data_IF_440463085143
#
_entry.id   IF_440463085143
#
_cell.length_a   1.000
_cell.length_b   1.000
_cell.length_c   1.000
_cell.angle_alpha   90.00
_cell.angle_beta   90.00
_cell.angle_gamma   90.00
#
_symmetry.space_group_name_H-M   'P 1'
#
loop_
_entity.id
_entity.type
_entity.pdbx_description
1 polymer ?
#
# COMPACT_ATOMS: atom_id res chain seq x y z
N UNK A 1 14.47 3.67 -12.58
CA UNK A 1 14.85 2.15 -12.48
C UNK A 1 15.98 2.41 -13.26
N UNK A 2 16.29 2.51 -14.27
CA UNK A 2 17.24 2.77 -15.56
C UNK A 2 18.48 2.84 -14.54
N UNK A 3 19.70 2.39 -14.81
CA UNK A 3 20.80 2.22 -14.50
C UNK A 3 21.20 1.58 -12.38
N UNK A 4 19.99 1.09 -11.96
CA UNK A 4 20.06 0.71 -10.72
C UNK A 4 19.76 -0.93 -10.74
N UNK A 5 18.51 -1.12 -11.28
CA UNK A 5 18.42 -2.82 -11.20
C UNK A 5 18.30 -2.93 -13.15
N UNK A 6 18.93 -4.27 -13.49
CA UNK A 6 19.24 -4.91 -14.55
C UNK A 6 17.90 -5.17 -14.81
N UNK A 7 17.24 -5.21 -16.02
CA UNK A 7 15.80 -5.13 -16.77
C UNK A 7 15.38 -6.85 -16.70
N UNK A 8 16.12 -7.78 -17.10
CA UNK A 8 16.05 -8.94 -16.64
C UNK A 8 16.03 -9.54 -14.90
N UNK A 9 16.32 -8.82 -13.98
CA UNK A 9 16.44 -9.02 -12.76
C UNK A 9 14.63 -8.26 -12.10
N UNK A 10 14.69 -6.90 -13.03
CA UNK A 10 13.06 -6.31 -12.48
C UNK A 10 11.94 -7.69 -13.33
N UNK A 11 11.93 -7.84 -14.28
CA UNK A 11 11.08 -8.82 -15.10
C UNK A 11 11.05 -10.41 -14.47
N UNK A 12 11.51 -10.84 -13.81
CA UNK A 12 11.89 -11.68 -12.92
C UNK A 12 11.22 -11.62 -11.59
N UNK A 13 11.00 -10.33 -11.43
CA UNK A 13 10.38 -10.01 -9.88
C UNK A 13 9.10 -10.04 -9.70
N UNK A 14 8.61 -10.77 -8.70
CA UNK A 14 7.04 -10.78 -8.52
C UNK A 14 6.76 -10.53 -6.95
N UNK A 15 5.89 -9.13 -7.11
CA UNK A 15 5.32 -8.95 -5.92
C UNK A 15 3.91 -10.20 -5.35
N UNK A 16 4.15 -11.15 -4.63
CA UNK A 16 3.59 -11.64 -3.86
C UNK A 16 2.21 -11.00 -3.26
N UNK A 17 1.46 -10.51 -4.05
CA UNK A 17 0.69 -9.57 -3.43
C UNK A 17 -0.79 -9.30 -4.29
N UNK A 18 -1.86 -9.65 -3.71
CA UNK A 18 -3.11 -9.43 -4.63
C UNK A 18 -4.12 -8.87 -4.13
N UNK A 19 -4.79 -7.69 -4.24
CA UNK A 19 -6.00 -6.89 -3.82
C UNK A 19 -7.04 -8.32 -4.64
N UNK A 20 -7.77 -8.79 -3.93
CA UNK A 20 -9.15 -9.41 -4.70
C UNK A 20 -10.40 -8.28 -4.53
N UNK A 21 -11.51 -8.09 -5.51
CA UNK A 21 -12.33 -7.37 -5.18
C UNK A 21 -13.76 -8.12 -4.17
N UNK A 22 -14.44 -7.35 -3.60
CA UNK A 22 -15.38 -7.94 -2.44
C UNK A 22 -16.22 -9.27 -3.83
N UNK A 23 -16.46 -8.90 -4.87
CA UNK A 23 -17.14 -9.89 -5.28
C UNK A 23 -16.27 -11.48 -5.32
N UNK A 24 -15.10 -10.99 -5.71
CA UNK A 24 -14.39 -12.23 -5.61
C UNK A 24 -13.79 -13.19 -4.74
N UNK A 25 -13.85 -12.45 -3.76
CA UNK A 25 -13.61 -13.15 -1.96
C UNK A 25 -15.23 -13.53 -2.02
N UNK A 26 -16.18 -12.98 -2.66
CA UNK A 26 -17.72 -13.74 -2.29
C UNK A 26 -17.77 -15.02 -2.61
N UNK A 27 -17.17 -14.89 -4.09
CA UNK A 27 -17.14 -16.21 -4.90
C UNK A 27 -16.32 -17.03 -3.93
N UNK A 28 -15.46 -17.19 -3.33
CA UNK A 28 -14.13 -18.13 -3.02
C UNK A 28 -15.12 -18.54 -1.96
N UNK A 29 -15.61 -18.24 -0.74
CA UNK A 29 -16.22 -18.36 0.18
C UNK A 29 -17.49 -18.88 0.06
N UNK A 30 -18.18 -19.15 -0.85
CA UNK A 30 -19.05 -19.71 -1.26
C UNK A 30 -18.51 -20.78 -2.05
N UNK A 31 -17.83 -20.99 -2.74
CA UNK A 31 -17.02 -22.48 -3.11
C UNK A 31 -16.97 -23.29 -2.81
N UNK A 32 -16.25 -22.40 -1.35
CA UNK A 32 -15.58 -23.46 0.02
C UNK A 32 -16.58 -24.01 0.65
N UNK A 33 -17.95 -23.29 0.71
CA UNK A 33 -19.00 -23.54 1.72
C UNK A 33 -19.09 -24.02 3.03
N UNK A 34 -17.61 -23.56 3.47
CA UNK A 34 -18.05 -23.80 5.53
C UNK A 34 -18.54 -22.55 5.92
N UNK A 35 -18.38 -21.56 5.39
CA UNK A 35 -18.83 -20.21 6.08
C UNK A 35 -20.76 -19.85 5.23
N UNK A 36 -21.13 -19.01 5.75
CA UNK A 36 -22.41 -17.82 5.43
C UNK A 36 -21.42 -16.77 5.56
N UNK A 37 -21.70 -16.00 4.16
CA UNK A 37 -21.45 -14.62 4.41
C UNK A 37 -22.75 -13.78 4.69
N UNK A 38 -22.06 -12.72 5.68
CA UNK A 38 -23.00 -12.11 6.47
C UNK A 38 -22.91 -10.85 6.04
N UNK A 39 -22.00 -9.82 5.37
CA UNK A 39 -21.61 -9.21 5.24
C UNK A 39 -20.28 -8.71 4.01
N UNK A 40 -20.07 -8.85 3.16
CA UNK A 40 -18.77 -8.41 2.20
C UNK A 40 -18.86 -6.81 1.51
N UNK A 41 -18.29 -6.15 1.46
CA UNK A 41 -18.20 -4.71 1.35
C UNK A 41 -16.80 -3.92 0.99
N UNK A 42 -16.75 -2.73 0.90
CA UNK A 42 -15.26 -1.85 0.95
C UNK A 42 -15.56 -0.90 1.49
N UNK A 43 -14.75 -0.53 2.07
CA UNK A 43 -14.80 1.18 2.65
C UNK A 43 -12.90 1.54 1.83
N UNK A 44 -13.01 3.10 1.58
CA UNK A 44 -11.52 3.61 1.32
C UNK A 44 -10.74 4.16 2.56
N UNK A 45 -10.03 4.14 2.54
CA UNK A 45 -8.92 5.13 3.09
C UNK A 45 -7.94 6.09 2.41
N UNK A 46 -8.11 6.87 2.75
CA UNK A 46 -7.14 8.17 2.17
C UNK A 46 -5.80 7.76 2.10
N UNK A 47 -4.91 7.97 1.50
CA UNK A 47 -2.94 7.61 1.76
C UNK A 47 -2.38 8.86 3.28
N UNK A 48 -3.48 9.98 2.86
CA UNK A 48 -2.69 10.97 3.63
C UNK A 48 -3.26 10.61 5.40
N UNK A 49 -4.29 9.81 5.52
CA UNK A 49 -4.90 9.15 6.96
C UNK A 49 -3.70 7.57 7.02
N UNK A 50 -3.46 7.09 6.13
CA UNK A 50 -2.94 5.95 6.23
C UNK A 50 -1.56 6.13 6.82
N UNK A 51 -0.98 7.44 6.85
CA UNK A 51 0.21 7.96 7.37
C UNK A 51 0.51 8.45 8.45
N UNK A 52 -0.73 8.64 9.33
CA UNK A 52 -1.08 9.38 10.83
C UNK A 52 -0.81 8.44 11.58
N UNK A 53 0.58 8.39 11.60
CA UNK A 53 0.67 7.22 13.18
C UNK A 53 0.72 8.61 14.40
N UNK A 54 -0.53 7.91 15.63
CA UNK A 54 -1.11 8.51 16.61
C UNK A 54 0.67 8.68 17.58
N UNK A 55 1.29 7.90 17.59
CA UNK A 55 2.19 7.44 18.00
C UNK A 55 3.47 8.62 17.79
N UNK A 56 3.64 9.21 16.60
CA UNK A 56 4.50 10.36 16.33
C UNK A 56 3.95 11.58 17.35
N UNK A 57 4.61 11.50 18.73
CA UNK A 57 4.06 12.96 19.02
C UNK A 57 4.88 14.38 18.67
N UNK A 58 5.11 14.23 17.32
CA UNK A 58 5.86 15.52 16.54
C UNK A 58 3.82 15.86 15.79
N UNK A 59 3.26 16.29 16.16
CA UNK A 59 2.10 17.16 15.53
C UNK A 59 2.65 17.81 15.16
N UNK A 60 3.58 18.00 13.87
CA UNK A 60 3.89 18.82 13.22
C UNK A 60 2.44 19.65 12.36
N UNK A 61 2.23 20.52 13.55
CA UNK A 61 1.52 21.76 13.05
C UNK A 61 2.02 22.95 12.09
N UNK A 62 2.50 22.11 10.85
CA UNK A 62 2.73 23.06 9.96
C UNK A 62 1.29 23.02 9.14
N UNK A 63 0.99 23.88 9.46
CA UNK A 63 -0.42 24.51 8.55
C UNK A 63 0.50 25.45 7.61
N UNK A 64 1.46 24.18 6.80
CA UNK A 64 1.98 25.10 5.31
C UNK A 64 1.00 24.98 4.15
N UNK A 65 0.38 26.69 3.99
CA UNK A 65 -0.56 26.56 2.90
C UNK A 65 -0.10 26.37 1.71
N UNK A 66 0.78 25.32 1.43
CA UNK A 66 2.13 25.17 0.51
C UNK A 66 1.49 23.11 0.66
N UNK A 67 0.89 23.49 -0.68
CA UNK A 67 -0.05 21.56 -0.91
C UNK A 67 1.62 21.49 -1.28
N UNK A 68 2.40 21.06 -1.81
CA UNK A 68 3.24 20.56 -2.32
C UNK A 68 4.25 19.78 -0.98
N UNK A 69 4.52 20.42 -0.25
CA UNK A 69 5.43 20.14 1.43
C UNK A 69 4.41 19.05 2.22
N UNK A 70 3.26 19.58 2.03
CA UNK A 70 1.88 18.60 2.49
C UNK A 70 2.63 16.92 2.06
N UNK A 71 2.31 17.40 0.86
CA UNK A 71 2.27 15.76 -0.15
C UNK A 71 3.60 15.25 -0.13
N UNK A 72 4.31 15.81 -0.28
CA UNK A 72 5.73 15.31 0.32
C UNK A 72 5.99 14.32 1.41
N UNK A 73 5.76 15.22 2.96
CA UNK A 73 5.70 14.64 3.98
C UNK A 73 4.31 13.62 4.01
N UNK A 74 3.60 13.28 3.36
CA UNK A 74 2.61 12.44 3.28
C UNK A 74 2.92 11.37 2.46
N UNK A 75 3.60 11.49 1.58
CA UNK A 75 4.45 10.43 0.40
C UNK A 75 5.73 9.96 1.12
N UNK A 76 6.51 10.69 1.96
CA UNK A 76 7.63 10.21 3.26
C UNK A 76 6.74 8.95 3.99
N UNK A 77 5.43 9.18 4.77
CA UNK A 77 5.50 8.07 5.72
C UNK A 77 4.63 7.22 5.16
N UNK A 78 4.27 7.53 4.07
CA UNK A 78 3.21 6.18 3.40
C UNK A 78 4.32 5.13 2.72
N UNK A 79 5.61 5.91 2.33
CA UNK A 79 6.70 5.14 1.71
C UNK A 79 7.38 4.73 2.68
N UNK A 80 7.50 5.12 4.00
CA UNK A 80 8.32 4.05 5.32
C UNK A 80 7.31 2.74 5.30
N UNK A 81 5.54 2.75 5.52
CA UNK A 81 5.20 2.07 5.57
C UNK A 81 4.98 0.54 4.70
N UNK A 82 5.36 1.42 3.58
CA UNK A 82 5.56 0.50 2.10
C UNK A 82 6.75 0.17 2.28
N UNK A 83 7.99 0.47 2.46
CA UNK A 83 9.34 0.06 2.72
C UNK A 83 9.47 -1.29 3.95
N UNK A 84 8.64 -0.63 4.85
CA UNK A 84 8.81 -2.19 6.05
C UNK A 84 8.09 -3.17 5.66
N UNK A 85 7.23 -3.58 4.39
CA UNK A 85 6.85 -4.26 4.07
C UNK A 85 7.75 -5.16 2.85
N UNK A 86 8.02 -4.04 2.03
CA UNK A 86 8.74 -4.53 0.87
C UNK A 86 10.24 -4.34 0.74
N UNK A 87 10.62 -3.85 1.41
CA UNK A 87 12.35 -3.90 1.56
C UNK A 87 12.82 -5.42 1.85
N UNK A 88 12.23 -6.37 2.37
CA UNK A 88 13.13 -7.57 2.66
C UNK A 88 12.77 -8.32 1.73
N UNK A 89 11.72 -8.35 0.81
CA UNK A 89 12.05 -8.94 -0.46
C UNK A 89 12.55 -8.65 -1.67
N UNK A 90 12.79 -7.18 -1.81
CA UNK A 90 13.57 -6.55 -2.68
C UNK A 90 15.07 -6.30 -2.52
N UNK A 91 15.40 -6.65 -1.35
CA UNK A 91 16.60 -7.02 -0.73
C UNK A 91 17.11 -8.41 -1.29
N UNK A 92 16.64 -9.40 -0.65
CA UNK A 92 16.57 -10.68 -1.17
C UNK A 92 16.49 -11.41 -2.97
N UNK A 93 15.84 -10.54 -3.66
CA UNK A 93 16.09 -10.34 -5.04
C UNK A 93 17.21 -9.70 -5.79
N UNK A 94 17.40 -8.47 -5.33
CA UNK A 94 17.91 -7.62 -6.32
C UNK A 94 19.02 -7.36 -5.47
N UNK A 95 19.87 -7.94 -4.23
CA UNK A 95 20.97 -8.12 -3.67
C UNK A 95 21.42 -6.80 -2.39
N UNK A 96 20.35 -5.77 -2.69
CA UNK A 96 20.25 -4.88 -1.77
C UNK A 96 21.02 -3.34 -2.17
N UNK A 97 20.95 -3.90 -3.80
CA UNK A 97 21.58 -2.82 -5.04
C UNK A 97 20.87 -1.68 -4.80
N UNK A 98 21.11 -0.18 -4.40
CA UNK A 98 20.33 0.57 -4.76
C UNK A 98 18.70 1.07 -3.98
N UNK A 99 18.76 0.31 -3.19
CA UNK A 99 17.23 0.27 -2.41
C UNK A 99 17.14 1.66 -1.61
N UNK A 100 18.18 2.37 -1.48
CA UNK A 100 17.36 3.62 -0.64
C UNK A 100 17.14 4.65 -2.09
N UNK A 101 17.83 4.77 -3.12
CA UNK A 101 17.22 5.20 -4.42
C UNK A 101 16.29 4.80 -5.05
N UNK A 102 16.06 3.89 -4.82
CA UNK A 102 14.33 3.13 -5.34
C UNK A 102 13.13 3.97 -4.40
N UNK A 103 13.73 4.04 -3.39
CA UNK A 103 12.34 4.38 -2.36
C UNK A 103 12.62 5.95 -2.72
N UNK A 104 13.57 6.74 -2.82
CA UNK A 104 13.39 7.99 -3.14
C UNK A 104 12.85 8.45 -3.81
N UNK A 105 13.09 7.41 -4.88
CA UNK A 105 12.54 7.81 -6.92
C UNK A 105 10.63 7.34 -6.54
N UNK A 106 10.39 6.17 -5.81
CA UNK A 106 8.98 5.76 -5.66
C UNK A 106 8.43 6.81 -4.68
N UNK A 107 8.96 7.55 -3.57
CA UNK A 107 8.33 8.38 -2.93
C UNK A 107 7.96 9.64 -3.72
N UNK A 108 8.92 10.41 -4.74
CA UNK A 108 8.67 11.42 -5.51
C UNK A 108 7.59 10.99 -6.68
N UNK A 109 7.45 9.95 -6.75
CA UNK A 109 6.23 9.48 -8.17
C UNK A 109 5.03 9.48 -7.01
N UNK A 110 4.66 8.91 -6.28
CA UNK A 110 3.52 9.10 -4.91
C UNK A 110 3.11 10.55 -4.80
N UNK A 111 4.56 11.18 -4.11
CA UNK A 111 4.35 12.79 -4.25
C UNK A 111 3.16 13.26 -5.25
N UNK A 112 4.22 12.95 -6.47
CA UNK A 112 3.38 13.73 -8.06
C UNK A 112 1.97 13.57 -8.02
N UNK A 113 1.20 12.01 -7.38
CA UNK A 113 0.62 11.17 -7.64
C UNK A 113 -0.72 11.96 -6.68
N UNK A 114 -0.47 12.09 -5.50
CA UNK A 114 -1.07 12.97 -4.68
C UNK A 114 -1.39 14.62 -4.93
N UNK A 115 -0.75 14.62 -5.77
CA UNK A 115 -1.18 16.44 -6.26
C UNK A 115 -1.90 15.97 -7.14
N UNK A 116 -2.26 14.99 -8.21
CA UNK A 116 -3.06 15.17 -9.66
C UNK A 116 -4.33 14.46 -9.26
N UNK A 117 -4.27 12.99 -7.88
CA UNK A 117 -5.19 11.97 -7.93
C UNK A 117 -5.70 11.83 -6.87
N UNK A 118 -6.79 11.71 -6.63
CA UNK A 118 -7.67 11.32 -5.53
C UNK A 118 -6.81 9.87 -5.42
N UNK A 119 -6.07 9.95 -4.10
CA UNK A 119 -5.48 8.66 -3.61
C UNK A 119 -5.80 7.95 -2.20
N UNK A 120 -6.61 6.58 -2.63
CA UNK A 120 -7.74 5.72 -1.82
C UNK A 120 -6.87 4.62 -1.62
N UNK A 121 -6.27 4.17 -0.64
CA UNK A 121 -6.62 2.28 -0.36
C UNK A 121 -8.15 1.78 -0.34
N UNK A 122 -8.59 1.11 -0.97
CA UNK A 122 -9.76 0.20 -0.69
C UNK A 122 -9.32 -1.02 0.06
N UNK A 123 -10.04 -1.05 0.74
CA UNK A 123 -10.12 -2.60 2.29
C UNK A 123 -11.82 -2.87 2.01
N UNK A 124 -10.87 -4.44 1.28
CA UNK A 124 -12.52 -4.92 1.48
C UNK A 124 -12.66 -5.47 3.10
N UNK A 125 -13.51 -5.62 3.07
CA UNK A 125 -14.20 -6.48 4.62
C UNK A 125 -14.85 -7.49 5.00
N UNK A 126 -15.56 -8.54 5.12
CA UNK A 126 -16.15 -9.73 5.10
C UNK A 126 -16.54 -10.10 6.10
N UNK A 127 -17.58 -9.71 7.36
CA UNK A 127 -18.14 -10.91 8.57
C UNK A 127 -18.50 -12.13 7.61
N UNK A 128 -18.60 -13.25 8.43
CA UNK A 128 -18.97 -14.27 8.13
C UNK A 128 -19.12 -15.50 9.47
N UNK A 129 -20.18 -16.27 9.24
CA UNK A 129 -20.23 -16.95 10.37
C UNK A 129 -20.06 -18.67 9.66
N UNK A 130 -19.48 -19.12 11.11
CA UNK A 130 -19.43 -21.03 10.56
C UNK A 130 -20.46 -21.70 10.06
N UNK A 131 -21.08 -22.50 9.70
CA UNK A 131 -21.82 -23.18 9.21
C UNK A 131 -21.99 -24.65 10.03
N UNK A 132 -23.35 -24.58 10.40
CA UNK A 132 -23.73 -25.68 11.64
C UNK A 132 -24.12 -26.91 10.95
N UNK A 133 -23.32 -27.85 11.06
CA UNK A 133 -23.46 -29.51 10.40
C UNK A 133 -24.25 -29.68 11.25
#
# INVERSE_FOLDING_TARGET
>A
MQGIIEEDQLESFHIPVYTPSPNEIALVVEEEGSFTINYVGSFEIHWSNASKNECSSYESTINSDDDDTTNLMNAANLMNAVRSVTEPMLLDHFHGVGMDEIFIRFQKKISDCMAKEKTVNINVVVSMEKNIK
#
